data_IF_483802497538
#
_entry.id   IF_483802497538
#
_cell.length_a   1.000
_cell.length_b   1.000
_cell.length_c   1.000
_cell.angle_alpha   90.00
_cell.angle_beta   90.00
_cell.angle_gamma   90.00
#
_symmetry.space_group_name_H-M   'P 1'
#
loop_
_entity.id
_entity.type
_entity.pdbx_description
1 polymer ?
#
# COMPACT_ATOMS: atom_id res chain seq x y z
N UNK A 1 35.70 -45.78 29.21
CA UNK A 1 34.20 -45.91 29.34
C UNK A 1 33.39 -45.55 29.06
N UNK A 2 32.86 -46.44 27.43
CA UNK A 2 31.95 -45.75 26.30
C UNK A 2 30.40 -45.05 26.92
N UNK A 3 30.30 -44.20 26.84
CA UNK A 3 29.30 -43.00 26.87
C UNK A 3 27.71 -43.85 26.37
N UNK A 4 27.11 -45.04 27.05
CA UNK A 4 25.57 -45.71 26.31
C UNK A 4 24.77 -45.15 26.24
N UNK A 5 24.78 -44.53 24.76
CA UNK A 5 23.83 -44.03 23.72
C UNK A 5 22.25 -44.57 23.96
N UNK A 6 21.37 -43.94 24.54
CA UNK A 6 19.98 -44.50 24.74
C UNK A 6 19.35 -44.58 24.04
N UNK A 7 18.80 -45.28 23.27
CA UNK A 7 17.78 -44.91 21.59
C UNK A 7 16.30 -44.74 22.21
N UNK A 8 16.08 -43.47 21.72
CA UNK A 8 14.32 -42.95 22.22
C UNK A 8 13.26 -43.78 21.82
N UNK A 9 12.48 -44.31 22.77
CA UNK A 9 11.86 -45.43 22.95
C UNK A 9 10.84 -45.00 21.94
N UNK A 10 10.15 -46.52 21.40
CA UNK A 10 8.69 -45.77 20.49
C UNK A 10 7.52 -45.37 20.79
N UNK A 11 7.39 -45.76 22.27
CA UNK A 11 6.32 -45.03 23.09
C UNK A 11 6.38 -43.55 23.00
N UNK A 12 7.65 -43.16 23.10
CA UNK A 12 8.15 -41.59 23.57
C UNK A 12 8.07 -41.05 21.88
N UNK A 13 8.07 -41.49 20.97
CA UNK A 13 8.09 -41.18 19.68
C UNK A 13 6.51 -40.79 19.10
N UNK A 14 6.33 -41.75 19.10
CA UNK A 14 4.34 -42.13 19.33
C UNK A 14 3.96 -40.87 20.30
N UNK A 15 4.19 -40.65 21.37
CA UNK A 15 3.46 -39.71 21.76
C UNK A 15 4.13 -37.98 21.66
N UNK A 16 5.16 -37.95 21.73
CA UNK A 16 6.20 -36.69 20.75
C UNK A 16 5.18 -36.65 19.95
N UNK A 17 5.66 -37.34 18.90
CA UNK A 17 4.23 -36.83 17.35
C UNK A 17 3.32 -36.64 17.26
N UNK A 18 2.30 -36.60 17.74
CA UNK A 18 0.92 -37.18 18.73
C UNK A 18 0.42 -35.50 18.96
N UNK A 19 1.45 -34.82 20.74
CA UNK A 19 1.32 -33.80 21.28
C UNK A 19 1.86 -33.13 19.87
N UNK A 20 2.72 -32.94 19.32
CA UNK A 20 3.31 -31.95 18.10
C UNK A 20 1.80 -31.74 17.05
N UNK A 21 1.46 -32.99 16.89
CA UNK A 21 0.02 -32.63 15.87
C UNK A 21 -0.61 -31.57 16.57
N UNK A 22 -0.95 -31.91 18.06
CA UNK A 22 -2.12 -31.17 18.40
C UNK A 22 -1.92 -29.69 18.43
N UNK A 23 -0.29 -29.27 18.78
CA UNK A 23 0.15 -28.08 19.11
C UNK A 23 0.31 -27.22 17.69
N UNK A 24 0.31 -27.81 16.48
CA UNK A 24 -0.17 -27.28 15.02
C UNK A 24 -1.01 -27.37 14.87
N UNK A 25 -2.04 -27.91 14.94
CA UNK A 25 -3.56 -27.69 15.02
C UNK A 25 -4.10 -26.47 15.27
N UNK A 26 -3.53 -26.08 16.68
CA UNK A 26 -3.88 -24.89 17.60
C UNK A 26 -2.65 -23.54 16.95
N UNK A 27 -1.75 -23.89 16.49
CA UNK A 27 -0.88 -22.67 16.77
C UNK A 27 -1.51 -21.80 14.94
N UNK A 28 -1.63 -23.08 13.97
CA UNK A 28 -2.23 -22.57 12.43
C UNK A 28 -2.80 -21.15 12.22
N UNK A 29 -4.39 -21.52 13.17
CA UNK A 29 -5.34 -20.79 12.49
C UNK A 29 -4.63 -19.12 13.08
N UNK A 30 -4.12 -19.41 14.44
CA UNK A 30 -3.41 -18.11 14.75
C UNK A 30 -2.37 -16.92 14.27
N UNK A 31 -1.43 -18.22 13.17
CA UNK A 31 -0.99 -17.59 12.44
C UNK A 31 -1.27 -16.84 10.72
N UNK A 32 -2.45 -17.40 10.82
CA UNK A 32 -2.98 -17.21 9.41
C UNK A 32 -3.55 -15.62 9.81
N UNK A 33 -4.27 -15.31 10.85
CA UNK A 33 -4.59 -14.21 11.01
C UNK A 33 -3.38 -12.93 11.29
N UNK A 34 -2.45 -13.15 11.95
CA UNK A 34 -1.42 -12.58 12.26
C UNK A 34 -0.79 -12.03 10.62
N UNK A 35 -0.65 -13.31 9.86
CA UNK A 35 0.19 -12.76 8.24
C UNK A 35 -0.70 -11.94 7.58
N UNK A 36 -1.94 -12.32 7.84
CA UNK A 36 -3.83 -11.29 6.97
C UNK A 36 -3.13 -10.09 7.52
N UNK A 37 -3.48 -9.73 8.69
CA UNK A 37 -3.63 -8.60 9.32
C UNK A 37 -2.17 -7.61 8.92
N UNK A 38 -0.78 -8.08 8.66
CA UNK A 38 0.40 -7.37 8.70
C UNK A 38 0.57 -7.46 7.36
N UNK A 39 -0.09 -7.93 6.27
CA UNK A 39 -0.13 -7.75 4.88
C UNK A 39 -0.80 -6.46 4.53
N UNK A 40 -2.30 -6.72 4.91
CA UNK A 40 -3.71 -5.41 4.63
C UNK A 40 -2.59 -4.31 5.41
N UNK A 41 -2.18 -4.35 6.39
CA UNK A 41 -1.40 -2.86 7.15
C UNK A 41 -0.09 -2.45 6.03
N UNK A 42 0.54 -3.48 5.67
CA UNK A 42 1.53 -3.21 4.85
C UNK A 42 0.85 -2.51 3.13
N UNK A 43 -0.53 -3.23 2.60
CA UNK A 43 -0.78 -2.24 1.47
C UNK A 43 -1.51 -0.95 2.05
N UNK A 44 -1.82 -0.86 2.74
CA UNK A 44 -2.81 0.40 3.73
C UNK A 44 -1.46 1.80 3.88
N UNK A 45 -0.41 1.25 4.19
CA UNK A 45 0.26 1.83 4.73
C UNK A 45 1.18 2.40 3.44
N UNK A 46 1.53 1.70 2.41
CA UNK A 46 2.02 1.84 1.08
C UNK A 46 0.86 2.84 0.30
N UNK A 47 0.09 2.29 0.41
CA UNK A 47 -1.16 3.82 0.08
C UNK A 47 -1.17 5.00 0.47
N UNK A 48 -1.43 5.10 1.68
CA UNK A 48 -1.14 6.33 2.71
C UNK A 48 0.52 7.24 2.37
N UNK A 49 1.46 6.18 2.45
CA UNK A 49 2.87 6.70 1.89
C UNK A 49 3.02 7.32 0.39
N UNK A 50 2.01 6.69 -0.37
CA UNK A 50 1.86 7.01 -1.78
C UNK A 50 0.78 8.64 -2.02
N UNK A 51 0.09 8.52 -1.39
CA UNK A 51 -0.31 9.80 -1.35
C UNK A 51 -0.02 11.08 -0.74
N UNK A 52 0.87 10.83 0.32
CA UNK A 52 1.58 11.82 1.22
C UNK A 52 2.83 12.13 -0.10
N UNK A 53 3.61 11.03 -0.42
CA UNK A 53 4.22 11.55 -1.59
C UNK A 53 4.28 12.87 -2.75
N UNK A 54 2.87 11.71 -3.19
CA UNK A 54 2.27 12.22 -4.35
C UNK A 54 2.12 14.12 -4.07
N UNK A 55 1.62 14.29 -3.12
CA UNK A 55 1.55 15.78 -2.55
C UNK A 55 2.47 16.77 -2.25
N UNK A 56 3.65 15.82 -1.98
CA UNK A 56 4.34 16.89 -1.62
C UNK A 56 5.28 17.12 -2.81
N UNK A 57 5.47 16.07 -3.95
CA UNK A 57 5.51 16.32 -5.31
C UNK A 57 4.95 17.45 -6.32
N UNK A 58 4.04 17.27 -5.97
CA UNK A 58 3.14 18.32 -6.58
C UNK A 58 3.45 19.87 -6.16
N UNK A 59 3.96 19.82 -4.79
CA UNK A 59 4.35 21.16 -3.89
C UNK A 59 5.63 20.87 -4.28
N UNK A 60 6.40 20.94 -4.70
CA UNK A 60 7.73 20.88 -5.39
C UNK A 60 7.82 21.01 -6.33
N UNK A 61 7.09 20.61 -7.34
CA UNK A 61 6.79 21.02 -8.72
C UNK A 61 6.13 22.55 -8.92
N UNK A 62 5.18 23.06 -8.05
CA UNK A 62 4.31 24.13 -8.41
C UNK A 62 5.81 25.61 -8.08
N UNK A 63 6.26 24.73 -6.66
CA UNK A 63 7.69 25.84 -6.07
C UNK A 63 8.43 25.87 -7.01
N UNK A 64 9.38 24.80 -8.08
CA UNK A 64 9.86 24.99 -9.13
C UNK A 64 10.08 25.93 -10.83
N UNK A 65 8.33 25.90 -10.43
CA UNK A 65 7.75 26.53 -11.62
C UNK A 65 7.84 28.44 -10.96
N UNK A 66 7.28 28.37 -9.81
CA UNK A 66 7.46 29.89 -9.22
C UNK A 66 8.91 30.51 -9.36
N UNK A 67 10.18 29.87 -9.04
CA UNK A 67 11.34 29.90 -8.89
C UNK A 67 11.81 30.21 -10.11
N UNK A 68 11.21 30.02 -11.60
CA UNK A 68 11.49 29.81 -12.59
C UNK A 68 12.02 28.84 -13.45
N UNK A 69 12.00 27.39 -12.45
CA UNK A 69 12.84 26.25 -12.60
C UNK A 69 11.85 25.44 -13.67
N UNK A 70 12.93 24.59 -14.29
CA UNK A 70 12.19 23.30 -14.80
C UNK A 70 11.15 22.87 -14.13
N UNK A 71 9.53 22.68 -14.11
CA UNK A 71 8.72 21.06 -13.07
C UNK A 71 9.66 20.19 -12.95
N UNK A 72 9.60 18.96 -11.80
CA UNK A 72 10.16 18.05 -12.05
C UNK A 72 8.82 17.05 -11.38
N UNK A 73 8.07 17.58 -11.69
CA UNK A 73 6.78 16.41 -11.88
C UNK A 73 6.64 15.31 -12.80
N UNK A 74 6.44 14.12 -12.50
CA UNK A 74 6.23 13.11 -13.51
C UNK A 74 4.75 13.59 -14.57
N UNK A 75 5.38 12.94 -15.69
CA UNK A 75 4.35 13.23 -16.73
C UNK A 75 3.56 12.46 -17.70
N UNK A 76 3.71 10.80 -16.48
CA UNK A 76 2.89 9.78 -16.72
C UNK A 76 3.40 8.84 -15.94
N UNK A 77 2.49 7.57 -15.81
CA UNK A 77 2.39 6.92 -14.39
C UNK A 77 3.77 6.17 -14.71
N UNK A 78 4.33 5.70 -15.29
CA UNK A 78 5.96 4.96 -14.79
C UNK A 78 6.83 5.95 -14.61
N UNK A 79 6.83 7.42 -14.80
CA UNK A 79 7.51 8.34 -13.65
C UNK A 79 6.74 8.18 -12.54
N UNK A 80 5.32 8.23 -12.08
CA UNK A 80 4.68 8.44 -10.68
C UNK A 80 5.42 7.34 -10.07
N UNK A 81 5.27 6.27 -10.39
CA UNK A 81 5.63 4.61 -10.11
C UNK A 81 7.23 4.85 -9.32
N UNK A 82 8.12 5.17 -10.09
CA UNK A 82 9.43 5.50 -9.96
C UNK A 82 9.72 6.50 -8.82
N UNK A 83 8.62 7.75 -8.91
CA UNK A 83 9.10 8.76 -7.46
C UNK A 83 8.76 8.03 -6.52
N UNK A 84 7.40 7.82 -6.52
CA UNK A 84 6.61 7.09 -4.95
C UNK A 84 7.10 5.69 -5.02
N UNK A 85 8.15 5.17 -5.66
CA UNK A 85 8.57 4.11 -4.82
C UNK A 85 10.40 3.99 -5.15
N UNK A 86 10.82 4.93 -4.82
CA UNK A 86 12.04 5.24 -4.51
C UNK A 86 12.89 4.15 -3.76
N UNK A 87 12.48 3.31 -2.98
CA UNK A 87 12.82 2.89 -1.83
C UNK A 87 12.80 0.98 -2.46
N UNK A 88 11.96 0.84 -3.93
CA UNK A 88 11.75 -0.37 -3.84
C UNK A 88 10.92 -1.62 -2.81
N UNK A 89 10.24 -0.66 -2.32
CA UNK A 89 9.08 -1.64 -1.30
C UNK A 89 8.45 -2.40 -2.15
N UNK A 90 8.59 -3.28 -1.49
CA UNK A 90 7.79 -4.85 -2.27
C UNK A 90 5.84 -4.91 -1.77
N UNK A 91 4.96 -4.90 -2.45
CA UNK A 91 3.56 -5.46 -1.94
C UNK A 91 3.85 -7.04 -1.29
N UNK A 92 2.30 -7.20 -0.74
CA UNK A 92 2.45 -8.79 0.28
C UNK A 92 2.91 -9.86 -0.60
N UNK A 93 2.46 -9.75 -1.56
CA UNK A 93 2.55 -10.68 -2.97
C UNK A 93 4.20 -10.78 -3.65
N UNK A 94 4.72 -10.42 -2.93
CA UNK A 94 6.69 -9.88 -3.30
C UNK A 94 6.98 -9.43 -4.44
N UNK A 95 5.86 -8.86 -4.97
CA UNK A 95 6.46 -7.91 -6.42
C UNK A 95 6.95 -6.62 -5.98
N UNK A 96 6.56 -5.52 -7.07
CA UNK A 96 6.50 -3.88 -6.50
C UNK A 96 5.32 -3.49 -5.73
N UNK A 97 5.78 -2.61 -5.04
CA UNK A 97 4.40 -1.95 -4.61
C UNK A 97 3.35 -1.50 -4.86
N UNK A 98 4.13 -1.03 -6.09
CA UNK A 98 3.35 0.21 -7.32
C UNK A 98 3.26 -0.24 -8.44
N UNK A 99 2.29 -0.19 -9.34
CA UNK A 99 2.37 -0.70 -10.62
C UNK A 99 0.67 0.69 -11.21
N UNK A 100 0.66 0.27 -12.84
CA UNK A 100 -0.45 1.13 -13.16
C UNK A 100 -2.11 0.68 -13.02
N UNK A 101 -2.09 -0.31 -12.40
CA UNK A 101 -3.04 -1.09 -12.22
C UNK A 101 -2.65 -1.94 -10.89
N UNK A 102 -3.78 -1.47 -9.86
CA UNK A 102 -3.80 -2.36 -8.43
C UNK A 102 -4.45 -4.02 -8.51
N UNK A 103 -3.83 -4.41 -7.67
CA UNK A 103 -3.88 -5.87 -7.36
C UNK A 103 -4.46 -6.28 -6.49
N UNK A 104 -5.94 -7.06 -6.60
CA UNK A 104 -6.22 -7.67 -5.04
C UNK A 104 -5.72 -9.27 -4.71
N UNK A 105 -4.92 -9.40 -5.28
CA UNK A 105 -4.28 -11.45 -4.99
C UNK A 105 -2.55 -10.77 -4.60
N UNK A 106 -1.90 -9.98 -5.28
CA UNK A 106 -0.67 -9.42 -4.50
C UNK A 106 -0.90 -8.36 -3.53
N UNK A 107 -1.45 -7.08 -3.88
CA UNK A 107 -1.83 -6.21 -2.63
C UNK A 107 -1.30 -5.33 -3.39
N UNK A 108 -1.09 -5.12 -4.75
CA UNK A 108 -0.12 -3.59 -5.23
C UNK A 108 -1.32 -2.54 -5.19
N UNK A 109 -0.46 -1.46 -5.09
CA UNK A 109 -1.74 -0.57 -4.95
C UNK A 109 -1.10 -0.02 -6.84
N UNK A 110 -2.33 0.53 -7.34
CA UNK A 110 -1.79 0.98 -8.57
C UNK A 110 -1.86 2.71 -8.48
N UNK A 111 -1.36 2.96 -9.42
CA UNK A 111 -1.09 4.47 -9.59
C UNK A 111 -0.98 4.93 -11.29
N UNK A 112 -1.86 6.08 -11.37
CA UNK A 112 -2.10 6.11 -12.79
C UNK A 112 -2.16 7.81 -12.53
N UNK A 113 -1.34 8.13 -13.30
CA UNK A 113 -1.65 9.99 -13.53
C UNK A 113 -0.56 10.46 -14.69
N UNK A 114 -0.67 11.75 -14.48
CA UNK A 114 0.05 12.76 -15.60
C UNK A 114 1.05 13.83 -14.90
N UNK A 115 1.04 14.94 -15.39
CA UNK A 115 1.25 16.20 -14.90
C UNK A 115 0.76 16.66 -13.80
N UNK A 116 -0.67 16.90 -14.40
CA UNK A 116 -1.93 17.49 -13.80
C UNK A 116 -2.45 16.85 -12.45
N UNK A 117 -2.83 15.54 -12.43
CA UNK A 117 -3.23 14.52 -11.37
C UNK A 117 -2.36 13.19 -11.46
N UNK A 118 -2.63 12.58 -10.62
CA UNK A 118 -2.23 11.47 -10.03
C UNK A 118 -3.22 10.67 -8.96
N UNK A 119 -4.30 9.33 -9.71
CA UNK A 119 -5.23 8.37 -9.01
C UNK A 119 -4.24 7.48 -8.41
N UNK A 120 -4.22 7.71 -7.56
CA UNK A 120 -3.73 6.11 -6.17
C UNK A 120 -4.76 5.45 -6.14
N UNK A 121 -4.94 4.33 -6.07
CA UNK A 121 -6.35 2.99 -5.62
C UNK A 121 -5.27 2.22 -4.93
N UNK A 122 -5.98 1.82 -4.17
CA UNK A 122 -5.85 0.38 -2.98
C UNK A 122 -6.71 -0.43 -3.82
N UNK A 123 -5.87 -1.56 -3.85
CA UNK A 123 -6.39 -2.51 -4.07
C UNK A 123 -7.52 -3.27 -2.62
N UNK A 124 -8.93 -4.38 -3.40
CA UNK A 124 -9.11 -4.97 -2.57
C UNK A 124 -8.56 -6.23 -1.90
N UNK A 125 -8.02 -6.02 -0.43
CA UNK A 125 -7.10 -7.10 -0.12
C UNK A 125 -7.54 -7.58 1.01
N UNK A 126 -8.25 -8.69 1.37
CA UNK A 126 -8.70 -10.25 2.34
C UNK A 126 -9.48 -9.15 3.27
N UNK A 127 -9.99 -7.96 2.88
CA UNK A 127 -11.33 -7.61 3.61
C UNK A 127 -10.29 -6.04 3.76
N UNK A 128 -9.62 -5.28 3.00
CA UNK A 128 -9.83 -4.06 2.43
C UNK A 128 -10.46 -3.36 1.94
N UNK A 129 -11.61 -2.55 1.88
CA UNK A 129 -12.51 -2.12 0.62
C UNK A 129 -11.31 -1.46 -0.56
N UNK A 130 -11.82 -1.72 -1.86
CA UNK A 130 -11.33 -1.14 -2.64
C UNK A 130 -11.37 0.72 -2.69
N UNK A 131 -10.59 1.91 -2.68
CA UNK A 131 -10.48 2.99 -2.71
C UNK A 131 -9.62 3.58 -3.42
N UNK A 132 -9.71 4.87 -4.11
CA UNK A 132 -8.84 5.29 -5.04
C UNK A 132 -9.21 7.01 -4.50
N UNK A 133 -7.93 7.91 -4.58
CA UNK A 133 -7.94 8.76 -4.87
C UNK A 133 -7.40 9.32 -5.75
N UNK A 134 -7.59 10.66 -5.80
CA UNK A 134 -7.36 11.46 -7.04
C UNK A 134 -6.75 12.94 -6.60
N UNK A 135 -5.22 12.76 -6.51
CA UNK A 135 -4.56 14.24 -6.20
C UNK A 135 -4.32 15.40 -7.39
N UNK A 136 -5.27 16.06 -7.71
CA UNK A 136 -5.13 17.60 -8.61
C UNK A 136 -4.04 18.39 -8.40
N UNK A 137 -2.96 18.95 -9.49
CA UNK A 137 -2.23 19.98 -9.07
C UNK A 137 -2.82 20.98 -9.26
N UNK A 138 -2.24 21.87 -8.05
CA UNK A 138 -2.48 23.60 -7.71
C UNK A 138 -2.67 24.41 -8.67
N UNK A 139 -1.72 23.65 -9.83
CA UNK A 139 -1.54 25.36 -11.07
C UNK A 139 -2.54 24.88 -12.20
N UNK A 140 -2.97 23.57 -11.99
CA UNK A 140 -4.06 23.01 -13.01
C UNK A 140 -5.10 24.09 -12.69
N UNK A 141 -5.52 24.71 -14.30
CA UNK A 141 -6.57 25.88 -14.65
C UNK A 141 -8.21 24.75 -14.04
N UNK A 142 -8.34 22.95 -14.16
CA UNK A 142 -9.18 22.89 -13.73
C UNK A 142 -9.35 22.66 -12.19
N UNK A 143 -8.74 22.95 -11.40
CA UNK A 143 -8.58 22.57 -10.24
C UNK A 143 -9.04 24.04 -9.16
N UNK A 144 -8.78 25.19 -10.14
CA UNK A 144 -9.34 26.39 -9.54
C UNK A 144 -10.83 26.65 -9.94
N UNK A 145 -11.43 25.73 -10.79
CA UNK A 145 -13.29 25.26 -11.12
C UNK A 145 -13.55 24.54 -10.22
N UNK A 146 -12.83 23.51 -9.67
CA UNK A 146 -13.59 22.80 -8.72
C UNK A 146 -13.13 23.42 -7.17
N UNK A 147 -12.76 23.30 -6.47
CA UNK A 147 -12.50 24.81 -5.44
C UNK A 147 -13.70 25.59 -5.49
N UNK A 148 -14.08 26.19 -6.60
CA UNK A 148 -14.83 27.55 -6.88
C UNK A 148 -16.44 26.67 -6.52
N UNK A 149 -16.40 25.69 -7.03
CA UNK A 149 -17.70 24.39 -7.10
C UNK A 149 -18.19 23.77 -5.66
N UNK A 150 -16.92 23.40 -5.34
CA UNK A 150 -17.38 22.96 -3.13
C UNK A 150 -17.42 24.39 -2.73
N UNK A 151 -17.05 25.69 -3.12
CA UNK A 151 -17.55 26.99 -1.97
C UNK A 151 -18.97 27.20 -2.17
N UNK A 152 -19.51 26.90 -3.31
CA UNK A 152 -20.88 27.20 -3.70
C UNK A 152 -21.89 25.95 -2.90
N UNK A 153 -21.87 24.78 -2.55
CA UNK A 153 -22.40 24.20 -2.15
C UNK A 153 -23.00 24.17 -0.74
N UNK A 154 -21.92 24.96 0.03
CA UNK A 154 -22.43 25.48 1.69
C UNK A 154 -23.06 26.99 2.16
N UNK A 155 -23.91 27.21 1.40
CA UNK A 155 -24.21 28.33 1.63
C UNK A 155 -25.88 28.26 1.33
N UNK A 156 -26.44 27.12 2.08
CA UNK A 156 -27.69 27.21 2.15
C UNK A 156 -27.77 27.12 3.56
N UNK A 157 -28.32 28.59 4.57
CA UNK A 157 -28.97 28.61 5.63
C UNK A 157 -29.86 27.51 6.14
N UNK A 158 -30.04 27.20 6.95
CA UNK A 158 -31.17 25.46 7.12
C UNK A 158 -32.17 26.83 7.87
N UNK A 159 -33.97 26.72 7.28
CA UNK A 159 -34.54 27.37 7.59
C UNK A 159 -35.65 26.80 7.96
#
# INVERSE_FOLDING_TARGET
MEGMQKGFGLIEGMLAVTLTAVLIIVALPAYQNYVKEANMTKVNTSYEEALRLARITFVKGDAQIALGLTSTIPKDSAGWIAVLNSESSLAPGGGSAYQEVANSVTGVVGIQGDNSFVTISRPEYWGLAETSKTIRNSADPVNNELKAQESVLEITPDE
#
